data_IF_665856070426
#
_entry.id   IF_665856070426
#
_cell.length_a   1.000
_cell.length_b   1.000
_cell.length_c   1.000
_cell.angle_alpha   90.00
_cell.angle_beta   90.00
_cell.angle_gamma   90.00
#
_symmetry.space_group_name_H-M   'P 1'
#
loop_
_entity.id
_entity.type
_entity.pdbx_description
1 polymer ?
#
# COMPACT_ATOMS: atom_id res chain seq x y z
N UNK A 1 2.34 -14.78 17.13
CA UNK A 1 1.13 -14.45 17.16
C UNK A 1 0.82 -14.29 15.51
N UNK A 2 -0.36 -14.58 15.16
CA UNK A 2 -0.18 -14.78 13.72
C UNK A 2 -0.63 -13.58 13.20
N UNK A 3 0.25 -13.55 11.74
CA UNK A 3 0.54 -12.76 10.77
C UNK A 3 -1.00 -11.86 10.61
N UNK A 4 -1.93 -12.13 10.61
CA UNK A 4 -3.16 -11.38 9.87
C UNK A 4 -3.84 -10.23 10.91
N UNK A 5 -3.63 -10.49 12.56
CA UNK A 5 -3.31 -9.51 13.25
C UNK A 5 -2.68 -8.60 13.07
N UNK A 6 -1.80 -8.24 12.53
CA UNK A 6 -0.29 -7.37 12.39
C UNK A 6 -0.90 -6.92 10.65
N UNK A 7 -0.60 -7.45 9.51
CA UNK A 7 -1.23 -7.36 8.78
C UNK A 7 -2.19 -6.95 8.03
N UNK A 8 -2.46 -5.72 8.92
CA UNK A 8 -4.31 -5.25 8.51
C UNK A 8 -4.04 -4.09 8.14
N UNK A 9 -3.48 -3.79 6.67
CA UNK A 9 -3.64 -2.14 5.98
C UNK A 9 -4.69 -1.34 6.43
N UNK A 10 -4.98 -0.28 6.73
CA UNK A 10 -5.84 0.15 6.44
C UNK A 10 -6.44 0.54 5.31
N UNK A 11 -8.01 0.85 4.89
CA UNK A 11 -8.51 1.17 3.80
C UNK A 11 -8.63 2.38 3.88
N UNK A 12 -7.45 3.36 3.17
CA UNK A 12 -8.41 4.77 2.47
C UNK A 12 -7.52 4.39 0.75
N UNK A 13 -8.87 4.65 0.00
CA UNK A 13 -8.49 4.57 -1.45
C UNK A 13 -8.17 6.16 -1.95
N UNK A 14 -7.92 7.10 -1.42
CA UNK A 14 -7.41 8.52 -1.73
C UNK A 14 -5.48 8.37 -1.42
N UNK A 15 -5.56 7.53 -0.51
CA UNK A 15 -4.21 7.64 0.16
C UNK A 15 -3.30 6.06 0.26
N UNK A 16 -3.06 5.86 -1.09
CA UNK A 16 -2.64 3.99 -1.28
C UNK A 16 -1.29 3.87 -0.53
N UNK A 17 -0.39 5.58 -1.01
CA UNK A 17 1.12 5.49 -0.11
C UNK A 17 1.06 6.24 0.91
N UNK A 18 0.73 6.50 1.58
CA UNK A 18 0.63 6.43 3.09
C UNK A 18 -0.10 5.32 3.62
N UNK A 19 -1.15 4.37 3.23
CA UNK A 19 -1.51 2.97 3.51
C UNK A 19 -0.45 2.43 3.57
N UNK A 20 0.83 1.67 2.00
CA UNK A 20 1.37 0.79 1.69
C UNK A 20 2.22 1.30 2.67
N UNK A 21 3.42 2.88 2.58
CA UNK A 21 4.11 3.12 4.14
C UNK A 21 3.84 2.72 5.12
N UNK A 22 2.51 3.10 5.73
CA UNK A 22 2.13 1.83 7.12
C UNK A 22 2.03 0.72 7.20
N UNK A 23 1.76 -0.09 6.08
CA UNK A 23 1.76 -1.21 6.24
C UNK A 23 3.61 -1.80 5.88
N UNK A 24 4.31 -1.43 5.53
CA UNK A 24 5.56 -1.43 5.40
C UNK A 24 6.08 -1.13 6.85
N UNK A 25 5.60 -0.44 7.51
CA UNK A 25 6.38 0.00 8.71
C UNK A 25 6.08 -0.68 9.57
N UNK A 26 4.72 -1.45 9.81
CA UNK A 26 3.80 -2.80 10.76
C UNK A 26 4.73 -3.81 10.29
N UNK A 27 4.89 -3.91 9.38
CA UNK A 27 6.34 -5.75 8.48
C UNK A 27 7.86 -5.35 10.04
N UNK A 28 8.16 -3.64 9.33
CA UNK A 28 9.37 -3.74 9.92
C UNK A 28 9.65 -3.77 11.77
N UNK A 29 8.34 -3.00 12.21
CA UNK A 29 8.28 -3.36 13.34
C UNK A 29 7.94 -4.68 13.91
N UNK A 30 7.65 -5.47 13.48
CA UNK A 30 7.58 -7.03 13.57
C UNK A 30 8.59 -7.56 13.52
N UNK A 31 9.99 -7.41 13.39
CA UNK A 31 11.12 -7.76 13.71
C UNK A 31 11.81 -7.83 14.93
N UNK A 32 12.08 -9.06 15.03
CA UNK A 32 12.22 -9.19 17.20
C UNK A 32 14.12 -8.61 16.56
N UNK A 33 14.90 -8.51 18.53
CA UNK A 33 15.73 -8.31 18.45
C UNK A 33 16.76 -8.97 17.74
N UNK A 34 16.72 -10.43 17.38
CA UNK A 34 17.43 -10.73 15.81
C UNK A 34 17.48 -10.64 14.69
N UNK A 35 16.92 -9.60 14.56
CA UNK A 35 16.44 -8.96 12.99
C UNK A 35 15.90 -10.20 12.44
N UNK A 36 14.62 -11.27 12.76
CA UNK A 36 13.83 -12.28 12.42
C UNK A 36 12.55 -11.63 12.32
N UNK A 37 11.98 -12.24 11.26
CA UNK A 37 10.52 -12.02 11.00
C UNK A 37 9.97 -13.53 10.89
N UNK A 38 8.58 -13.53 11.76
CA UNK A 38 7.90 -14.78 11.71
C UNK A 38 6.72 -14.09 11.59
N UNK A 39 6.08 -15.52 11.09
CA UNK A 39 4.74 -15.29 10.49
C UNK A 39 4.09 -16.67 10.68
N UNK A 40 3.54 -16.68 11.70
CA UNK A 40 2.51 -17.90 11.55
C UNK A 40 1.36 -18.39 10.59
N UNK A 41 1.69 -19.25 9.87
CA UNK A 41 0.26 -19.96 8.66
C UNK A 41 -1.14 -19.59 9.65
N UNK A 42 -2.03 -19.37 8.88
CA UNK A 42 -3.50 -19.43 9.32
C UNK A 42 -3.46 -21.21 9.46
N UNK A 43 -3.10 -22.26 9.36
CA UNK A 43 -3.27 -23.66 9.02
C UNK A 43 -2.98 -23.94 10.03
N UNK A 44 -3.41 -25.39 10.91
CA UNK A 44 -2.79 -25.55 12.06
C UNK A 44 -1.75 -26.81 11.52
N UNK A 45 -0.47 -27.08 12.49
CA UNK A 45 -0.05 -26.55 13.28
C UNK A 45 0.45 -24.62 13.55
N UNK A 46 0.00 -24.05 12.74
CA UNK A 46 0.49 -22.75 12.83
C UNK A 46 2.19 -23.09 12.61
N UNK A 47 2.70 -23.48 11.51
CA UNK A 47 4.27 -23.45 11.11
C UNK A 47 4.53 -21.95 10.63
N UNK A 48 5.82 -21.11 10.74
CA UNK A 48 6.17 -20.25 10.08
C UNK A 48 6.78 -20.06 9.27
N UNK A 49 5.75 -19.56 8.41
CA UNK A 49 6.09 -19.64 7.26
C UNK A 49 7.97 -18.97 6.37
N UNK A 50 8.56 -18.27 7.20
CA UNK A 50 9.73 -18.13 6.94
C UNK A 50 10.95 -18.50 7.68
N UNK A 51 10.16 -19.79 8.39
CA UNK A 51 11.56 -20.59 9.03
C UNK A 51 12.59 -21.16 8.08
N UNK A 52 12.40 -21.12 6.95
CA UNK A 52 13.63 -21.84 6.21
C UNK A 52 14.45 -20.64 5.45
N UNK A 53 13.99 -19.39 5.68
CA UNK A 53 15.06 -18.49 5.27
C UNK A 53 15.97 -18.16 5.97
N UNK A 54 17.41 -18.31 5.76
CA UNK A 54 18.86 -18.20 5.98
C UNK A 54 19.08 -16.65 6.74
N UNK A 55 19.55 -16.47 8.36
CA UNK A 55 19.92 -15.14 8.58
C UNK A 55 20.24 -14.70 7.40
N UNK A 56 21.14 -14.27 6.39
CA UNK A 56 21.59 -14.25 5.34
C UNK A 56 20.74 -13.03 4.52
N UNK A 57 19.50 -14.39 4.23
CA UNK A 57 18.43 -14.05 3.28
C UNK A 57 17.71 -13.07 3.98
N UNK A 58 17.24 -13.14 5.48
CA UNK A 58 16.52 -12.79 6.18
C UNK A 58 17.45 -10.69 6.46
N UNK A 59 18.04 -10.84 6.40
CA UNK A 59 18.84 -9.33 6.38
C UNK A 59 18.52 -8.72 5.27
N UNK A 60 18.80 -9.47 4.08
CA UNK A 60 18.36 -9.01 2.83
C UNK A 60 16.66 -8.90 2.13
N UNK A 61 15.87 -9.20 3.02
CA UNK A 61 14.64 -9.30 3.41
C UNK A 61 14.67 -7.89 4.09
N UNK A 62 15.13 -7.77 5.18
CA UNK A 62 14.94 -6.58 6.17
C UNK A 62 15.15 -5.35 5.25
N UNK A 63 16.61 -5.15 4.80
CA UNK A 63 17.13 -3.72 4.10
C UNK A 63 16.13 -3.74 2.79
N UNK A 64 15.84 -4.78 1.78
CA UNK A 64 14.71 -4.67 1.22
C UNK A 64 13.56 -4.04 1.66
N UNK A 65 13.31 -4.02 2.89
CA UNK A 65 12.23 -3.61 2.98
C UNK A 65 12.14 -2.38 3.80
N UNK A 66 12.92 -1.75 4.07
CA UNK A 66 14.06 -0.27 4.82
C UNK A 66 13.89 0.17 3.52
N UNK A 67 14.49 -0.43 2.54
CA UNK A 67 14.89 0.50 1.37
C UNK A 67 13.24 1.09 0.47
N UNK A 68 12.63 -0.16 0.13
CA UNK A 68 11.03 -0.01 0.17
C UNK A 68 10.66 1.16 0.84
N UNK A 69 10.19 1.54 2.09
CA UNK A 69 9.74 2.10 3.41
C UNK A 69 10.60 3.97 2.97
N UNK A 70 11.66 3.90 3.00
CA UNK A 70 12.29 5.21 2.58
C UNK A 70 12.64 5.77 0.83
N UNK A 71 12.05 4.98 0.06
CA UNK A 71 11.29 5.68 -1.05
C UNK A 71 10.01 5.93 -0.95
N UNK A 72 9.19 5.72 -0.17
CA UNK A 72 7.41 5.56 -0.53
C UNK A 72 7.64 6.98 0.37
N UNK A 73 8.63 6.93 1.68
CA UNK A 73 8.53 8.20 2.35
C UNK A 73 8.87 9.67 1.91
N UNK A 74 10.17 9.31 0.92
CA UNK A 74 10.56 10.23 -0.25
C UNK A 74 9.71 10.88 -1.37
N UNK A 75 8.75 9.64 -1.98
CA UNK A 75 8.25 10.11 -2.66
C UNK A 75 6.85 10.44 -1.97
N UNK A 76 6.19 10.21 -1.18
CA UNK A 76 4.99 11.07 -0.21
C UNK A 76 5.80 12.50 0.28
N UNK A 77 7.02 12.12 0.09
CA UNK A 77 7.21 13.90 0.70
C UNK A 77 7.39 15.04 -0.52
N UNK A 78 7.65 14.41 -1.19
CA UNK A 78 7.97 15.21 -2.87
C UNK A 78 6.59 15.88 -3.55
N UNK A 79 6.66 16.98 -3.29
CA UNK A 79 5.18 17.91 -3.72
C UNK A 79 5.10 17.72 -5.56
N UNK A 80 6.24 17.74 -6.48
CA UNK A 80 6.10 17.28 -7.62
C UNK A 80 5.58 15.82 -7.90
N UNK A 81 4.92 15.58 -9.09
CA UNK A 81 4.34 14.05 -9.23
C UNK A 81 5.33 13.24 -10.26
N UNK A 82 6.04 14.25 -11.06
CA UNK A 82 6.64 13.51 -11.80
C UNK A 82 7.99 12.90 -11.02
N UNK A 83 9.10 13.64 -10.33
CA UNK A 83 9.62 13.42 -9.21
C UNK A 83 9.16 12.35 -8.57
N UNK A 84 8.11 12.41 -7.86
CA UNK A 84 7.57 11.20 -6.79
C UNK A 84 7.43 10.08 -7.47
N UNK A 85 7.17 9.77 -9.09
CA UNK A 85 6.75 8.84 -9.58
C UNK A 85 8.16 8.16 -10.29
N UNK A 86 9.15 8.90 -10.31
CA UNK A 86 10.36 8.30 -10.24
C UNK A 86 11.12 7.92 -9.58
N UNK A 87 11.17 8.15 -8.31
CA UNK A 87 10.70 7.56 -6.79
C UNK A 87 10.35 6.30 -6.37
N UNK A 88 9.25 6.03 -6.92
CA UNK A 88 8.38 4.59 -7.15
C UNK A 88 9.16 3.74 -8.15
N UNK A 89 9.30 4.60 -9.16
CA UNK A 89 10.20 3.55 -10.00
C UNK A 89 11.39 2.51 -9.60
N UNK A 90 12.04 3.51 -8.60
CA UNK A 90 13.28 2.83 -8.04
C UNK A 90 12.82 1.33 -7.04
N UNK A 91 11.29 1.11 -7.03
CA UNK A 91 10.90 0.13 -6.18
C UNK A 91 10.18 -0.73 -6.77
N UNK A 92 9.45 -0.42 -8.04
CA UNK A 92 8.33 -0.80 -7.99
C UNK A 92 9.15 -1.31 -9.82
N UNK A 93 10.30 -0.80 -10.15
CA UNK A 93 10.45 -1.09 -11.56
C UNK A 93 9.89 -0.21 -12.85
N UNK A 94 9.98 -0.67 -14.09
CA UNK A 94 9.94 0.20 -15.08
C UNK A 94 8.40 0.20 -15.34
N UNK A 95 7.60 -0.70 -15.11
CA UNK A 95 5.99 -1.23 -15.20
C UNK A 95 5.32 0.03 -14.45
N UNK A 96 5.75 0.76 -13.55
CA UNK A 96 5.47 1.57 -12.71
C UNK A 96 5.36 3.04 -12.87
N UNK A 97 3.38 3.83 -13.73
CA UNK A 97 3.84 4.76 -14.34
C UNK A 97 4.04 5.81 -14.05
N UNK A 98 4.82 6.25 -14.94
CA UNK A 98 5.94 7.90 -14.91
C UNK A 98 4.74 9.12 -15.28
N UNK A 99 4.62 10.03 -14.46
CA UNK A 99 3.81 11.05 -15.00
C UNK A 99 4.45 11.89 -15.48
N UNK A 100 4.41 12.04 -16.73
CA UNK A 100 4.65 13.19 -17.66
C UNK A 100 4.36 14.44 -17.09
N UNK A 101 5.58 15.42 -17.29
CA UNK A 101 5.67 16.98 -17.41
C UNK A 101 4.49 17.92 -17.82
N UNK A 102 4.20 17.37 -18.86
CA UNK A 102 2.95 18.01 -19.53
C UNK A 102 1.83 17.51 -18.73
N UNK A 103 1.33 16.62 -18.06
CA UNK A 103 0.02 16.01 -17.82
C UNK A 103 0.01 16.86 -16.15
N UNK A 104 0.09 17.88 -16.18
CA UNK A 104 -0.07 19.03 -15.19
C UNK A 104 -1.15 19.60 -15.25
N UNK A 105 -2.93 19.19 -15.49
CA UNK A 105 -3.86 19.62 -15.15
C UNK A 105 -4.84 18.66 -15.64
N UNK A 106 -5.09 17.96 -14.23
CA UNK A 106 -6.88 17.51 -13.83
C UNK A 106 -6.38 16.96 -12.23
N UNK A 107 -6.41 18.64 -11.59
CA UNK A 107 -7.56 19.02 -10.60
C UNK A 107 -8.38 18.50 -11.12
N UNK A 108 -8.97 17.49 -10.26
CA UNK A 108 -10.08 16.30 -10.09
C UNK A 108 -11.52 17.86 -9.26
N UNK A 109 -11.87 18.40 -10.61
CA UNK A 109 -13.01 19.38 -10.57
C UNK A 109 -13.96 18.85 -10.22
N UNK A 110 -14.43 19.41 -8.69
CA UNK A 110 -15.64 18.79 -7.87
C UNK A 110 -16.84 19.01 -8.88
N UNK A 111 -17.54 18.03 -9.30
CA UNK A 111 -18.64 17.59 -9.63
C UNK A 111 -19.23 17.14 -8.34
N UNK A 112 -20.26 18.62 -7.71
CA UNK A 112 -21.44 18.40 -6.96
C UNK A 112 -22.51 18.20 -8.43
N UNK A 113 -22.96 17.01 -8.27
CA UNK A 113 -24.65 16.65 -9.06
C UNK A 113 -25.09 16.21 -8.47
N UNK A 114 -26.02 16.69 -7.25
CA UNK A 114 -27.28 16.55 -6.83
C UNK A 114 -28.17 16.33 -8.28
N UNK A 115 -29.48 15.68 -8.12
CA UNK A 115 -30.40 15.71 -9.27
C UNK A 115 -30.26 13.83 -9.97
N UNK A 116 -31.15 12.83 -9.49
CA UNK A 116 -32.86 12.67 -9.29
C UNK A 116 -33.23 11.52 -9.67
N UNK A 117 -32.89 10.75 -8.35
CA UNK A 117 -34.36 9.80 -8.36
C UNK A 117 -35.34 9.61 -9.17
N UNK A 118 -35.51 8.68 -9.81
CA UNK A 118 -36.80 8.73 -10.66
C UNK A 118 -37.84 8.63 -9.84
N UNK A 119 -39.08 9.67 -10.32
CA UNK A 119 -40.34 9.49 -9.94
C UNK A 119 -40.95 7.86 -10.87
N UNK A 120 -40.86 7.06 -10.09
CA UNK A 120 -41.91 5.91 -10.69
C UNK A 120 -43.37 6.49 -10.16
N UNK A 121 -44.25 6.70 -11.77
CA UNK A 121 -45.46 6.91 -11.85
C UNK A 121 -46.29 5.50 -11.52
N UNK A 122 -47.55 5.52 -10.96
CA UNK A 122 -49.02 4.70 -11.17
C UNK A 122 -48.95 3.53 -10.96
N UNK A 123 -49.85 3.21 -10.19
CA UNK A 123 -50.62 1.65 -9.57
C UNK A 123 -51.84 2.31 -9.14
N UNK A 124 -52.78 2.43 -10.52
CA UNK A 124 -54.46 2.37 -10.66
C UNK A 124 -54.45 1.21 -11.81
N UNK A 125 -55.23 0.49 -12.31
CA UNK A 125 -56.20 -0.32 -11.32
C UNK A 125 -56.42 -2.00 -11.91
N UNK A 126 -56.63 -2.89 -11.26
CA UNK A 126 -58.43 -3.56 -10.79
C UNK A 126 -58.43 -4.22 -9.89
#
# INVERSE_FOLDING_TARGET
MAAYHWLKPEVDVKNDGEVLLNLVNSILSNFDWCDRLSIDLPVVPHGDLLKSVSDEDMAIIKERLETLRDNLQSAIDEPDAHEASKILRKSFGDDFPEVNKSDKAKRVSKRHTSALVHQRRECHDN
#
